data_IF_495253802007
#
_entry.id   IF_495253802007
#
_cell.length_a   1.000
_cell.length_b   1.000
_cell.length_c   1.000
_cell.angle_alpha   90.00
_cell.angle_beta   90.00
_cell.angle_gamma   90.00
#
_symmetry.space_group_name_H-M   'P 1'
#
loop_
_entity.id
_entity.type
_entity.pdbx_description
1 polymer ?
#
# COMPACT_ATOMS: atom_id res chain seq x y z
N UNK A 1 -14.39 8.18 -23.40
CA UNK A 1 -14.41 8.99 -22.45
C UNK A 1 -13.48 8.65 -21.41
N UNK A 2 -13.50 7.21 -20.67
CA UNK A 2 -12.34 7.65 -19.63
C UNK A 2 -11.29 7.77 -19.90
N UNK A 3 -10.26 7.20 -20.91
CA UNK A 3 -9.74 7.42 -21.49
C UNK A 3 -8.87 9.06 -21.57
N UNK A 4 -9.80 9.65 -22.15
CA UNK A 4 -9.59 11.48 -22.91
C UNK A 4 -9.85 11.94 -21.10
N UNK A 5 -10.34 11.70 -20.45
CA UNK A 5 -10.30 12.30 -18.65
C UNK A 5 -8.63 12.06 -18.02
N UNK A 6 -8.83 10.64 -18.18
CA UNK A 6 -7.21 10.48 -17.56
C UNK A 6 -6.42 11.18 -18.29
N UNK A 7 -6.10 11.38 -19.84
CA UNK A 7 -4.96 12.11 -20.45
C UNK A 7 -5.67 13.91 -20.05
N UNK A 8 -6.44 14.26 -20.23
CA UNK A 8 -6.94 15.63 -19.46
C UNK A 8 -6.20 15.80 -18.12
N UNK A 9 -6.75 15.04 -17.01
CA UNK A 9 -6.28 14.95 -16.00
C UNK A 9 -4.44 14.91 -15.84
N UNK A 10 -4.27 14.54 -16.54
CA UNK A 10 -2.95 14.44 -16.93
C UNK A 10 -1.90 15.78 -17.40
N UNK A 11 -2.75 16.47 -18.24
CA UNK A 11 -2.20 17.57 -18.98
C UNK A 11 -2.02 18.41 -18.09
N UNK A 12 -3.54 18.82 -17.31
CA UNK A 12 -3.72 19.51 -16.51
C UNK A 12 -2.80 19.50 -15.17
N UNK A 13 -2.38 18.11 -14.75
CA UNK A 13 -1.39 18.32 -13.61
C UNK A 13 0.11 18.54 -14.44
N UNK A 14 0.69 18.17 -15.56
CA UNK A 14 1.56 19.10 -15.97
C UNK A 14 2.20 20.45 -16.20
N UNK A 15 0.87 21.29 -16.76
CA UNK A 15 0.75 22.52 -16.45
C UNK A 15 0.73 23.30 -15.00
N UNK A 16 0.40 22.15 -14.34
CA UNK A 16 0.06 22.80 -12.63
C UNK A 16 1.85 22.58 -11.90
N UNK A 17 2.48 21.42 -12.32
CA UNK A 17 3.95 21.40 -12.14
C UNK A 17 4.57 22.32 -13.26
N UNK A 18 4.48 22.91 -14.10
CA UNK A 18 5.49 23.91 -14.97
C UNK A 18 5.38 25.04 -14.61
N UNK A 19 3.71 25.61 -13.72
CA UNK A 19 3.42 26.72 -13.14
C UNK A 19 4.44 27.04 -11.48
N UNK A 20 4.55 25.75 -10.82
CA UNK A 20 5.44 25.84 -9.82
C UNK A 20 4.53 25.88 -8.97
N UNK A 21 3.22 25.18 -9.23
CA UNK A 21 2.18 25.35 -8.42
C UNK A 21 1.41 23.67 -7.45
N UNK A 22 2.40 22.91 -8.19
CA UNK A 22 2.38 21.10 -7.57
C UNK A 22 2.82 21.43 -5.99
N UNK A 23 2.29 21.47 -5.07
CA UNK A 23 2.66 21.32 -3.64
C UNK A 23 1.72 20.21 -3.34
N UNK A 24 2.51 19.83 -2.05
CA UNK A 24 2.69 18.40 -1.51
C UNK A 24 0.96 17.89 -1.18
N UNK A 25 0.12 18.43 -1.06
CA UNK A 25 -1.35 18.36 -1.60
C UNK A 25 -1.87 18.59 -2.74
N UNK A 26 -1.11 19.48 -3.60
CA UNK A 26 -1.96 18.95 -4.79
C UNK A 26 -1.34 17.28 -5.44
N UNK A 27 0.16 16.94 -5.07
CA UNK A 27 0.28 15.54 -5.35
C UNK A 27 -0.26 14.82 -4.60
N UNK A 28 -0.94 15.15 -3.53
CA UNK A 28 -1.60 13.74 -2.84
C UNK A 28 -3.10 13.72 -3.28
N UNK A 29 -3.68 14.93 -3.58
CA UNK A 29 -4.69 15.11 -4.55
C UNK A 29 -5.17 14.44 -5.45
N UNK A 30 -3.88 14.45 -6.40
CA UNK A 30 -3.70 14.12 -7.71
C UNK A 30 -3.89 12.63 -7.76
N UNK A 31 -2.47 12.18 -6.70
CA UNK A 31 -2.67 10.66 -6.21
C UNK A 31 -4.01 10.13 -6.26
N UNK A 32 -4.86 10.23 -4.98
CA UNK A 32 -5.62 10.01 -5.22
C UNK A 32 -6.63 9.76 -6.51
N UNK A 33 -7.18 11.00 -7.21
CA UNK A 33 -7.70 11.16 -8.49
C UNK A 33 -7.32 9.19 -9.12
N UNK A 34 -5.88 9.65 -9.35
CA UNK A 34 -5.42 8.23 -9.97
C UNK A 34 -5.56 7.03 -9.50
N UNK A 35 -5.21 7.44 -8.29
CA UNK A 35 -5.68 5.41 -7.32
C UNK A 35 -7.11 5.11 -7.50
N UNK A 36 -8.00 5.95 -8.17
CA UNK A 36 -9.63 5.14 -8.39
C UNK A 36 -9.69 4.39 -9.11
N UNK A 37 -8.85 3.39 -9.41
CA UNK A 37 -8.93 1.96 -10.18
C UNK A 37 -9.02 2.51 -11.74
N UNK A 38 -9.04 3.93 -12.35
CA UNK A 38 -9.08 4.27 -13.78
C UNK A 38 -8.18 4.23 -14.46
N UNK A 39 -6.81 4.01 -14.20
CA UNK A 39 -5.87 3.09 -15.45
C UNK A 39 -6.05 1.55 -15.57
N UNK A 40 -6.41 1.25 -14.55
CA UNK A 40 -6.77 -0.72 -14.77
C UNK A 40 -8.01 -0.66 -15.18
N UNK A 41 -8.99 0.05 -15.31
CA UNK A 41 -10.00 0.28 -15.64
C UNK A 41 -10.22 0.59 -17.57
N UNK A 42 -9.85 1.80 -17.74
CA UNK A 42 -9.07 2.31 -18.85
C UNK A 42 -8.32 1.10 -19.76
N UNK A 43 -7.34 0.90 -18.89
CA UNK A 43 -6.64 -0.66 -19.90
C UNK A 43 -7.54 -1.66 -19.98
N UNK A 44 -8.27 -2.02 -19.73
CA UNK A 44 -9.19 -3.28 -19.76
C UNK A 44 -10.21 -2.87 -20.80
N UNK A 45 -10.42 -1.88 -20.61
CA UNK A 45 -11.66 -1.57 -21.65
C UNK A 45 -10.94 -1.52 -22.99
N UNK A 46 -10.13 -1.09 -22.85
CA UNK A 46 -9.28 -0.48 -24.03
C UNK A 46 -9.10 -1.68 -24.72
N UNK A 47 -8.31 -2.82 -24.29
CA UNK A 47 -7.73 -4.19 -24.22
C UNK A 47 -9.42 -4.90 -24.82
N UNK A 48 -10.61 -4.78 -24.49
CA UNK A 48 -11.64 -5.08 -25.10
C UNK A 48 -11.83 -4.41 -26.41
N UNK A 49 -12.30 -3.19 -26.71
CA UNK A 49 -12.15 -2.50 -27.82
C UNK A 49 -11.44 -2.90 -28.95
N UNK A 50 -10.50 -3.10 -28.58
CA UNK A 50 -8.96 -3.56 -29.35
C UNK A 50 -8.99 -4.63 -29.48
N UNK A 51 -8.53 -5.57 -29.49
CA UNK A 51 -8.90 -6.67 -28.93
C UNK A 51 -6.82 -6.89 -28.33
N UNK A 52 -6.06 -6.00 -28.39
CA UNK A 52 -4.79 -6.03 -27.59
C UNK A 52 -5.16 -5.84 -26.33
N UNK A 53 -4.53 -7.20 -25.81
CA UNK A 53 -4.23 -7.53 -24.34
C UNK A 53 -3.16 -6.92 -23.70
N UNK A 54 -2.32 -6.25 -24.43
CA UNK A 54 -1.01 -5.35 -23.70
C UNK A 54 -1.44 -4.43 -23.00
N UNK A 55 -2.61 -3.42 -23.33
CA UNK A 55 -3.64 -2.30 -22.48
C UNK A 55 -4.15 -2.72 -21.58
N UNK A 56 -4.51 -4.26 -21.04
CA UNK A 56 -4.82 -5.21 -19.75
C UNK A 56 -3.99 -5.20 -19.07
N UNK A 57 -3.16 -5.69 -19.78
CA UNK A 57 -1.53 -5.98 -18.29
C UNK A 57 -1.12 -4.62 -17.86
N UNK A 58 -1.14 -3.33 -19.00
CA UNK A 58 0.02 -2.13 -18.94
C UNK A 58 -1.24 -1.69 -17.92
N UNK A 59 -2.45 -1.31 -17.55
CA UNK A 59 -3.24 -0.70 -16.90
C UNK A 59 -3.29 -1.29 -15.28
N UNK A 60 -3.31 -2.67 -15.25
CA UNK A 60 -2.99 -3.73 -14.13
C UNK A 60 -1.64 -2.99 -13.82
N UNK A 61 -1.11 -2.98 -14.50
CA UNK A 61 0.50 -2.84 -13.73
C UNK A 61 0.74 -1.35 -13.05
N UNK A 62 0.22 -0.47 -13.77
CA UNK A 62 0.13 1.22 -13.52
C UNK A 62 -0.72 1.65 -11.95
N UNK A 63 -1.71 0.68 -12.03
CA UNK A 63 -2.89 1.16 -11.11
C UNK A 63 -1.99 0.04 -10.15
N UNK A 64 -1.52 -0.91 -10.46
CA UNK A 64 -0.86 -1.60 -8.60
C UNK A 64 0.21 -0.95 -8.49
N UNK A 65 1.29 0.17 -9.05
CA UNK A 65 2.40 0.14 -8.84
C UNK A 65 1.95 1.59 -7.98
N UNK A 66 0.77 2.59 -8.87
CA UNK A 66 0.41 3.83 -7.62
C UNK A 66 -0.10 3.16 -6.49
N UNK A 67 -0.99 2.26 -6.60
CA UNK A 67 -1.34 1.64 -5.12
C UNK A 67 -0.15 1.54 -3.81
N UNK A 68 1.05 1.17 -4.65
CA UNK A 68 2.26 0.96 -3.58
C UNK A 68 3.28 1.96 -3.15
N UNK A 69 2.75 3.02 -4.44
CA UNK A 69 4.00 4.15 -4.16
C UNK A 69 3.63 4.97 -2.62
N UNK A 70 2.83 4.73 -2.51
CA UNK A 70 2.53 4.94 -0.57
C UNK A 70 2.52 4.73 0.13
N UNK A 71 2.28 3.62 0.67
CA UNK A 71 2.55 2.08 1.63
C UNK A 71 3.93 2.20 1.99
N UNK A 72 4.01 2.35 3.08
CA UNK A 72 4.56 1.73 4.63
C UNK A 72 4.79 0.57 4.54
N UNK A 73 6.17 0.13 4.27
CA UNK A 73 6.45 -1.51 4.32
C UNK A 73 6.35 -2.14 5.67
N UNK A 74 5.81 -1.10 6.98
CA UNK A 74 5.37 -1.21 7.91
C UNK A 74 5.08 -3.00 7.80
N UNK A 75 5.42 -3.58 8.78
CA UNK A 75 5.17 -4.85 9.00
C UNK A 75 3.85 -4.94 9.92
N UNK A 76 2.46 -4.27 9.94
CA UNK A 76 1.88 -4.74 10.56
C UNK A 76 0.71 -5.52 9.90
N UNK A 77 0.11 -5.72 10.71
CA UNK A 77 -0.78 -7.01 10.13
C UNK A 77 -2.11 -6.23 8.88
N UNK A 78 -2.46 -5.09 9.11
CA UNK A 78 -3.38 -4.86 8.10
C UNK A 78 -2.43 -4.55 6.42
N UNK A 79 -1.12 -4.30 6.95
CA UNK A 79 -0.38 -3.47 5.53
C UNK A 79 0.07 -5.43 4.80
N UNK A 80 0.29 -5.86 5.92
CA UNK A 80 0.55 -7.79 5.21
C UNK A 80 -0.74 -8.24 4.39
N UNK A 81 -1.73 -8.02 4.94
CA UNK A 81 -2.43 -8.37 3.96
C UNK A 81 -3.24 -7.40 2.76
N UNK A 82 -2.63 -6.31 2.53
CA UNK A 82 -2.65 -5.46 1.35
C UNK A 82 -1.69 -5.71 0.50
N UNK A 83 -0.55 -5.80 0.79
CA UNK A 83 0.73 -6.60 0.44
C UNK A 83 0.87 -8.00 -0.15
N UNK A 84 0.07 -8.49 0.09
CA UNK A 84 -0.43 -10.11 0.13
C UNK A 84 -1.42 -9.89 -1.15
N UNK A 85 -2.64 -9.07 -1.28
CA UNK A 85 -3.13 -8.61 -2.40
C UNK A 85 -2.63 -8.25 -3.86
N UNK A 86 -1.48 -7.36 -3.15
CA UNK A 86 -0.96 -6.23 -4.14
C UNK A 86 0.26 -7.16 -4.63
N UNK A 87 1.00 -8.18 -4.19
CA UNK A 87 1.60 -9.42 -4.44
C UNK A 87 1.19 -10.07 -5.66
N UNK A 88 0.16 -10.23 -5.20
CA UNK A 88 -0.70 -11.35 -6.66
C UNK A 88 -1.32 -10.94 -7.61
N UNK A 89 -1.41 -9.27 -7.63
CA UNK A 89 -1.76 -8.69 -8.51
C UNK A 89 -0.48 -8.22 -9.25
N UNK A 90 0.70 -7.91 -8.68
CA UNK A 90 1.82 -7.71 -9.17
C UNK A 90 1.98 -8.85 -9.75
N UNK A 91 2.28 -10.38 -9.70
CA UNK A 91 1.77 -11.46 -10.07
C UNK A 91 0.74 -11.56 -11.96
N UNK A 92 0.21 -11.02 -11.51
CA UNK A 92 -0.99 -11.12 -12.70
C UNK A 92 -0.73 -9.82 -13.76
N UNK A 93 0.42 -9.63 -13.50
CA UNK A 93 0.70 -8.35 -14.86
C UNK A 93 2.30 -8.33 -15.13
N UNK A 94 2.79 -9.73 -14.63
CA UNK A 94 4.31 -9.84 -14.66
C UNK A 94 5.20 -8.61 -14.01
N UNK A 95 4.64 -7.86 -12.98
CA UNK A 95 5.56 -7.41 -12.14
C UNK A 95 6.48 -7.77 -11.04
N UNK A 96 7.43 -8.61 -11.67
CA UNK A 96 8.29 -9.26 -10.36
C UNK A 96 9.36 -8.52 -9.88
N UNK A 97 9.87 -7.03 -10.44
CA UNK A 97 10.46 -6.47 -9.78
C UNK A 97 9.84 -5.55 -8.64
N UNK A 98 8.14 -5.70 -8.32
CA UNK A 98 7.34 -5.03 -7.24
C UNK A 98 7.56 -5.67 -6.46
N UNK A 99 7.71 -7.13 -6.26
CA UNK A 99 7.28 -7.96 -5.60
C UNK A 99 8.76 -7.51 -4.49
N UNK A 100 9.92 -7.40 -4.99
CA UNK A 100 11.08 -6.63 -4.00
C UNK A 100 10.72 -5.63 -3.11
N UNK A 101 9.66 -5.37 -3.66
CA UNK A 101 8.92 -3.97 -2.81
C UNK A 101 8.26 -4.10 -1.83
N UNK A 102 6.75 -4.87 -2.56
CA UNK A 102 5.59 -5.15 -1.38
C UNK A 102 6.27 -6.25 -0.04
N UNK A 103 7.28 -6.95 -0.74
CA UNK A 103 7.22 -8.26 0.29
C UNK A 103 8.81 -8.45 0.20
N UNK A 104 9.92 -7.50 1.05
CA UNK A 104 11.23 -7.55 0.54
C UNK A 104 11.77 -8.92 1.35
N UNK A 105 12.93 -9.23 1.16
CA UNK A 105 13.21 -10.36 1.61
C UNK A 105 13.71 -9.65 3.26
N UNK A 106 14.31 -8.71 3.30
CA UNK A 106 15.01 -8.46 4.54
C UNK A 106 13.85 -8.35 5.64
N UNK A 107 12.56 -7.94 5.15
CA UNK A 107 11.33 -8.04 6.13
C UNK A 107 11.22 -9.71 6.54
N UNK A 108 11.25 -10.30 6.06
CA UNK A 108 10.82 -11.53 6.30
C UNK A 108 9.69 -11.92 5.93
N UNK A 109 8.96 -13.10 6.64
CA UNK A 109 7.91 -13.84 6.83
C UNK A 109 6.72 -12.81 7.74
N UNK A 110 5.64 -13.05 7.37
CA UNK A 110 4.59 -12.15 8.34
C UNK A 110 4.39 -13.21 9.63
N UNK A 111 4.20 -12.59 10.90
CA UNK A 111 3.61 -13.15 11.68
C UNK A 111 2.21 -12.68 12.31
N UNK A 112 1.23 -12.16 12.28
CA UNK A 112 0.31 -11.62 12.88
C UNK A 112 -0.87 -11.66 12.36
N UNK A 113 -1.13 -11.21 11.06
CA UNK A 113 -1.98 -11.05 9.96
C UNK A 113 -3.35 -12.14 9.36
N UNK A 114 -4.18 -12.10 9.88
CA UNK A 114 -5.52 -13.04 9.05
C UNK A 114 -4.97 -13.63 7.88
N UNK A 115 -3.99 -12.98 6.92
CA UNK A 115 -3.62 -13.57 5.71
C UNK A 115 -1.91 -13.73 5.83
N UNK A 116 -1.32 -13.48 6.73
CA UNK A 116 -0.09 -14.03 7.01
C UNK A 116 0.08 -15.33 6.32
N UNK A 117 -0.57 -16.50 6.55
CA UNK A 117 -0.29 -18.08 5.62
C UNK A 117 0.14 -17.67 4.33
N UNK A 118 -1.22 -17.00 3.85
CA UNK A 118 -1.11 -16.90 2.23
C UNK A 118 0.19 -15.50 2.12
N UNK A 119 0.48 -15.03 2.27
CA UNK A 119 1.68 -14.09 2.41
C UNK A 119 3.04 -14.65 2.52
N UNK A 120 3.00 -15.92 3.27
CA UNK A 120 4.02 -16.71 3.81
C UNK A 120 4.72 -17.50 2.58
N UNK A 121 2.88 -18.10 2.06
CA UNK A 121 3.20 -19.10 1.40
C UNK A 121 3.61 -18.41 -0.22
N UNK A 122 3.03 -17.12 -0.43
CA UNK A 122 3.84 -16.11 -1.84
C UNK A 122 5.05 -15.41 -1.27
N UNK A 123 5.30 -15.60 0.11
CA UNK A 123 7.10 -14.85 -0.21
C UNK A 123 8.03 -15.97 -0.51
N UNK A 124 7.54 -17.17 0.48
CA UNK A 124 8.30 -18.81 -0.08
C UNK A 124 8.60 -19.44 -1.33
N UNK A 125 7.50 -18.63 -2.05
CA UNK A 125 7.32 -19.40 -3.34
C UNK A 125 8.22 -18.40 -4.33
N UNK A 126 8.38 -17.04 -3.54
CA UNK A 126 9.06 -16.01 -4.35
C UNK A 126 10.45 -15.83 -4.77
N UNK A 127 11.12 -16.05 -3.33
CA UNK A 127 12.21 -16.41 -2.64
C UNK A 127 12.81 -17.74 -2.79
N UNK A 128 12.03 -18.58 -3.02
CA UNK A 128 12.61 -20.35 -2.94
C UNK A 128 12.82 -20.56 -1.91
N UNK A 129 12.12 -20.10 -0.45
CA UNK A 129 12.64 -20.29 0.82
C UNK A 129 11.57 -21.70 1.01
N UNK A 130 12.50 -22.69 1.53
CA UNK A 130 11.68 -24.14 1.94
C UNK A 130 11.40 -23.90 3.18
N UNK A 131 11.70 -23.62 3.90
CA UNK A 131 11.86 -23.23 5.58
C UNK A 131 10.22 -22.48 5.71
N UNK A 132 10.76 -21.23 5.30
CA UNK A 132 9.05 -20.34 5.57
C UNK A 132 7.89 -21.23 4.32
N UNK A 133 8.29 -22.08 3.42
CA UNK A 133 7.61 -22.60 2.67
C UNK A 133 6.54 -23.97 3.66
N UNK A 134 7.48 -24.86 4.11
CA UNK A 134 6.77 -25.79 5.01
C UNK A 134 6.30 -25.39 6.19
N UNK A 135 6.44 -24.01 7.13
CA UNK A 135 5.54 -23.53 7.78
C UNK A 135 4.48 -22.43 7.46
N UNK A 136 4.42 -22.14 6.48
CA UNK A 136 3.55 -21.24 6.07
C UNK A 136 2.45 -22.99 5.34
N UNK A 137 3.10 -24.15 4.88
CA UNK A 137 2.21 -24.87 4.72
C UNK A 137 1.10 -25.57 6.11
N UNK A 138 2.05 -25.63 7.03
CA UNK A 138 1.44 -26.06 8.46
C UNK A 138 0.16 -25.02 8.91
N UNK A 139 0.71 -23.87 8.71
CA UNK A 139 0.17 -22.50 8.78
C UNK A 139 -1.51 -22.92 8.65
N UNK A 140 -1.41 -22.97 6.69
CA UNK A 140 -2.64 -23.26 5.94
C UNK A 140 -3.41 -24.02 6.49
N UNK A 141 -2.79 -25.18 6.57
CA UNK A 141 -3.74 -26.84 7.35
C UNK A 141 -4.13 -26.55 8.27
N UNK A 142 -3.66 -25.48 9.78
CA UNK A 142 -4.36 -24.94 10.83
C UNK A 142 -5.19 -24.15 10.60
N UNK A 143 -5.45 -23.23 9.52
CA UNK A 143 -6.05 -22.44 8.81
C UNK A 143 -6.98 -22.91 8.19
N UNK A 144 -7.19 -23.89 7.78
CA UNK A 144 -8.34 -24.89 7.14
C UNK A 144 -9.13 -24.90 8.00
N UNK A 145 -8.53 -25.92 9.34
CA UNK A 145 -9.43 -26.49 10.33
C UNK A 145 -10.44 -25.39 11.08
N UNK A 146 -10.41 -24.27 10.80
CA UNK A 146 -11.04 -22.88 11.89
C UNK A 146 -12.05 -23.18 10.49
N UNK A 147 -13.42 -21.95 11.43
CA UNK A 147 -14.61 -21.59 10.80
C UNK A 147 -13.86 -20.47 9.85
N UNK A 148 -14.19 -20.03 8.57
CA UNK A 148 -13.59 -19.70 7.56
C UNK A 148 -14.82 -19.34 6.20
N UNK A 149 -14.39 -18.10 5.56
CA UNK A 149 -15.59 -18.10 4.53
C UNK A 149 -14.98 -19.38 3.51
N UNK A 150 -16.03 -20.09 2.42
CA UNK A 150 -15.64 -20.57 1.41
C UNK A 150 -14.74 -20.14 0.81
N UNK A 151 -14.45 -19.15 0.08
CA UNK A 151 -13.25 -18.33 -0.78
C UNK A 151 -11.98 -18.83 0.72
N UNK A 152 -11.90 -18.15 1.73
CA UNK A 152 -10.79 -18.71 2.39
C UNK A 152 -10.09 -20.10 2.50
N UNK A 153 -11.07 -21.10 2.83
CA UNK A 153 -10.55 -22.41 2.50
C UNK A 153 -10.32 -22.44 1.32
N UNK A 154 -10.49 -22.26 0.25
CA UNK A 154 -10.31 -22.74 -1.29
C UNK A 154 -9.14 -22.15 -1.35
N UNK A 155 -8.76 -20.67 -0.97
CA UNK A 155 -7.60 -20.25 -1.54
C UNK A 155 -6.66 -20.73 -0.16
N UNK A 156 -6.73 -21.01 0.90
CA UNK A 156 -5.98 -22.25 1.76
C UNK A 156 -5.04 -23.27 1.26
N UNK A 157 -6.47 -23.72 0.34
CA UNK A 157 -6.41 -25.09 -0.01
C UNK A 157 -5.63 -25.06 -1.28
N UNK A 158 -6.05 -24.02 -1.68
CA UNK A 158 -5.11 -23.88 -3.44
C UNK A 158 -3.35 -23.63 -3.04
N UNK A 159 -3.12 -22.85 -2.25
CA UNK A 159 -1.32 -22.68 -1.82
C UNK A 159 -0.95 -24.12 -1.39
N UNK A 160 -2.02 -24.59 -0.54
CA UNK A 160 -1.59 -25.73 -0.11
C UNK A 160 -1.02 -26.76 -1.27
N UNK A 161 -2.25 -26.83 -1.80
CA UNK A 161 -2.08 -27.84 -3.15
C UNK A 161 -1.22 -27.28 -3.93
N UNK A 162 -0.69 -26.30 -4.26
CA UNK A 162 0.75 -25.55 -5.22
C UNK A 162 1.74 -26.18 -4.63
N UNK A 163 1.83 -25.70 -3.11
CA UNK A 163 3.28 -25.92 -2.82
C UNK A 163 3.17 -27.41 -2.69
N UNK A 164 2.47 -28.75 -2.78
CA UNK A 164 2.96 -30.26 -2.98
C UNK A 164 2.61 -30.23 -4.17
N UNK A 165 2.88 -29.75 -5.24
CA UNK A 165 2.79 -30.06 -6.50
C UNK A 165 2.01 -30.62 -7.23
N UNK A 166 0.64 -30.49 -6.42
CA UNK A 166 -1.13 -31.08 -6.43
C UNK A 166 -1.76 -30.67 -7.58
N UNK A 167 -1.08 -30.55 -8.99
CA UNK A 167 -1.98 -29.90 -10.21
C UNK A 167 -3.09 -30.43 -10.19
N UNK A 168 -3.74 -31.05 -10.04
CA UNK A 168 -5.24 -31.56 -10.03
C UNK A 168 -5.96 -30.55 -8.71
N UNK A 169 -5.50 -30.56 -7.47
CA UNK A 169 -5.93 -29.89 -6.79
C UNK A 169 -5.97 -28.46 -7.15
N UNK A 170 -4.77 -27.86 -7.99
CA UNK A 170 -4.45 -26.26 -8.32
C UNK A 170 -5.63 -25.81 -9.05
N UNK A 171 -5.89 -27.02 -10.07
CA UNK A 171 -6.48 -26.77 -11.40
C UNK A 171 -7.81 -26.06 -10.35
N UNK A 172 -8.36 -27.46 -9.81
CA UNK A 172 -9.66 -27.50 -9.10
C UNK A 172 -10.07 -26.05 -8.13
N UNK A 173 -9.02 -25.89 -7.47
CA UNK A 173 -8.67 -24.80 -6.67
C UNK A 173 -8.51 -23.61 -7.71
N UNK A 174 -8.22 -22.98 -8.60
CA UNK A 174 -8.13 -22.00 -9.28
C UNK A 174 -9.90 -21.69 -9.90
N UNK A 175 -10.48 -23.09 -10.43
CA UNK A 175 -11.85 -22.84 -10.74
C UNK A 175 -13.07 -22.34 -9.82
N UNK A 176 -12.79 -22.76 -8.71
CA UNK A 176 -13.63 -23.05 -7.47
C UNK A 176 -13.67 -21.57 -6.87
N UNK A 177 -12.29 -20.97 -7.12
CA UNK A 177 -12.11 -19.26 -6.24
C UNK A 177 -12.39 -18.49 -7.64
N UNK A 178 -12.51 -18.75 -8.46
CA UNK A 178 -13.34 -18.13 -9.66
C UNK A 178 -14.92 -17.89 -10.08
N UNK A 179 -15.46 -18.78 -9.01
CA UNK A 179 -16.71 -18.74 -9.42
C UNK A 179 -17.41 -18.35 -7.67
N UNK A 180 -16.21 -18.52 -6.72
CA UNK A 180 -16.23 -17.74 -5.48
C UNK A 180 -16.14 -15.99 -5.55
N UNK A 181 -15.00 -15.79 -6.19
CA UNK A 181 -14.51 -14.11 -6.35
C UNK A 181 -15.39 -13.09 -6.22
N UNK A 182 -16.44 -12.94 -6.71
CA UNK A 182 -17.67 -12.38 -6.92
C UNK A 182 -18.31 -12.30 -5.45
N UNK A 183 -18.12 -12.85 -4.36
CA UNK A 183 -18.57 -13.20 -3.21
C UNK A 183 -17.36 -12.24 -2.24
N UNK A 184 -15.99 -12.44 -2.45
CA UNK A 184 -15.17 -12.16 -1.35
C UNK A 184 -14.93 -10.94 -1.30
N UNK A 185 -15.46 -10.02 -0.09
CA UNK A 185 -15.45 -8.33 0.25
C UNK A 185 -14.13 -8.11 0.28
N UNK A 186 -13.05 -8.58 0.85
CA UNK A 186 -12.26 -8.31 1.26
C UNK A 186 -10.77 -7.72 -0.03
N UNK A 187 -10.89 -8.80 -0.74
CA UNK A 187 -9.98 -8.52 -1.95
C UNK A 187 -10.80 -7.51 -2.77
N UNK A 188 -12.27 -7.47 -3.02
CA UNK A 188 -12.44 -7.26 -4.01
C UNK A 188 -12.89 -5.25 -3.59
N UNK A 189 -12.86 -5.56 -2.23
CA UNK A 189 -12.83 -3.77 -1.83
C UNK A 189 -11.23 -3.44 -2.04
N UNK A 190 -10.66 -3.90 -1.98
CA UNK A 190 -9.05 -3.30 -1.77
C UNK A 190 -9.13 -3.45 -3.38
N UNK A 191 -9.30 -4.09 -4.55
CA UNK A 191 -8.91 -3.99 -6.00
C UNK A 191 -9.68 -2.66 -6.49
N UNK A 192 -10.98 -3.01 -6.06
CA UNK A 192 -12.07 -2.13 -6.73
C UNK A 192 -12.48 -0.84 -5.76
N UNK A 193 -12.46 -0.74 -5.00
CA UNK A 193 -12.69 0.13 -4.17
C UNK A 193 -14.19 -0.25 -3.47
N UNK A 194 -15.03 0.84 -2.74
CA UNK A 194 -16.00 0.26 -2.25
C UNK A 194 -17.39 0.95 -2.77
N UNK A 195 -16.82 1.43 -4.45
CA UNK A 195 -18.06 1.70 -4.90
C UNK A 195 -19.05 0.33 -5.50
N UNK A 196 -20.29 0.48 -5.39
CA UNK A 196 -20.65 -0.49 -6.17
C UNK A 196 -20.80 -1.10 -7.29
N UNK A 197 -20.95 -0.01 -8.28
CA UNK A 197 -20.98 -0.30 -9.92
C UNK A 197 -19.66 -0.55 -10.04
N UNK A 198 -18.43 0.02 -9.45
CA UNK A 198 -17.32 -0.10 -10.26
C UNK A 198 -16.48 -1.66 -9.47
N UNK A 199 -17.34 -1.96 -7.93
CA UNK A 199 -16.64 -3.32 -7.98
C UNK A 199 -18.07 -4.32 -9.11
N UNK A 200 -19.14 -3.87 -9.36
CA UNK A 200 -19.89 -4.68 -10.27
C UNK A 200 -19.21 -4.94 -11.69
N UNK A 201 -18.09 -4.13 -12.40
CA UNK A 201 -17.45 -3.41 -13.45
C UNK A 201 -15.97 -5.06 -13.24
N UNK A 202 -15.43 -4.83 -12.08
CA UNK A 202 -14.61 -5.20 -11.67
C UNK A 202 -14.72 -7.04 -11.41
N UNK A 203 -15.99 -7.56 -11.28
CA UNK A 203 -16.31 -8.63 -11.42
C UNK A 203 -15.89 -9.53 -12.48
N UNK A 204 -16.24 -8.50 -13.87
CA UNK A 204 -16.28 -8.92 -14.80
C UNK A 204 -14.99 -9.43 -15.19
N UNK A 205 -14.20 -9.25 -14.60
CA UNK A 205 -12.67 -10.00 -14.59
C UNK A 205 -11.96 -10.00 -13.16
N UNK A 206 -11.17 -11.27 -12.89
CA UNK A 206 -11.15 -11.82 -12.12
C UNK A 206 -9.36 -11.66 -11.86
N UNK A 207 -9.12 -10.60 -11.88
CA UNK A 207 -7.73 -9.84 -11.36
C UNK A 207 -6.82 -10.83 -10.56
N UNK A 208 -7.55 -10.94 -9.65
CA UNK A 208 -6.64 -11.52 -8.93
C UNK A 208 -6.89 -13.33 -8.84
N UNK A 209 -7.54 -13.72 -9.50
CA UNK A 209 -7.51 -15.17 -10.05
C UNK A 209 -6.66 -15.45 -11.28
N UNK A 210 -6.37 -14.04 -11.94
CA UNK A 210 -4.78 -14.09 -12.92
C UNK A 210 -3.44 -14.18 -12.48
N UNK A 211 -3.60 -13.52 -11.58
CA UNK A 211 -2.46 -13.53 -10.43
C UNK A 211 -2.16 -15.21 -9.81
N UNK A 212 -2.62 -15.45 -9.30
CA UNK A 212 -3.10 -17.06 -8.61
C UNK A 212 -2.64 -18.11 -9.81
N UNK A 213 -3.14 -17.64 -10.98
CA UNK A 213 -2.84 -18.42 -12.16
C UNK A 213 -0.93 -18.17 -12.55
N UNK A 214 -0.90 -17.17 -12.58
CA UNK A 214 0.60 -16.67 -12.86
C UNK A 214 1.69 -17.20 -11.61
N UNK A 215 1.07 -17.00 -10.60
CA UNK A 215 1.94 -17.95 -9.52
C UNK A 215 2.24 -19.49 -9.55
N UNK A 216 1.26 -19.98 -9.86
CA UNK A 216 1.49 -21.54 -10.23
C UNK A 216 2.41 -21.49 -11.45
N UNK A 217 1.93 -21.07 -12.71
CA UNK A 217 2.68 -21.02 -13.70
C UNK A 217 4.38 -20.74 -13.26
N UNK A 218 4.42 -19.64 -12.44
CA UNK A 218 5.50 -19.21 -11.76
C UNK A 218 6.92 -20.20 -11.27
N UNK A 219 5.94 -20.76 -9.75
CA UNK A 219 6.41 -21.45 -9.34
C UNK A 219 6.49 -23.22 -9.34
N UNK A 220 5.99 -23.07 -11.05
CA UNK A 220 6.39 -24.37 -11.36
C UNK A 220 7.01 -23.94 -13.02
N UNK A 221 7.38 -23.33 -13.17
CA UNK A 221 8.21 -22.82 -14.46
C UNK A 221 9.36 -23.98 -14.88
N UNK A 222 10.53 -24.50 -14.17
CA UNK A 222 11.03 -25.54 -14.30
C UNK A 222 10.80 -27.22 -14.20
N UNK A 223 9.29 -27.18 -14.07
CA UNK A 223 8.58 -28.40 -13.31
C UNK A 223 7.55 -29.39 -14.54
N UNK A 224 8.27 -30.36 -15.14
CA UNK A 224 7.22 -31.16 -16.09
C UNK A 224 5.89 -30.63 -15.86
N UNK A 225 4.95 -30.20 -14.30
CA UNK A 225 3.86 -30.53 -14.33
C UNK A 225 3.21 -29.35 -14.65
N UNK A 226 4.34 -28.32 -15.25
CA UNK A 226 4.00 -26.60 -16.38
C UNK A 226 2.52 -26.47 -17.14
N UNK A 227 2.99 -28.11 -17.97
CA UNK A 227 2.06 -28.37 -19.03
C UNK A 227 0.25 -28.86 -18.56
N UNK A 228 0.46 -29.18 -17.76
CA UNK A 228 -0.27 -29.55 -16.70
C UNK A 228 -1.47 -28.37 -16.07
N UNK A 229 -1.12 -27.21 -16.29
CA UNK A 229 -2.18 -26.27 -15.14
C UNK A 229 -2.92 -25.91 -16.70
N UNK A 230 -4.27 -25.56 -15.86
CA UNK A 230 -5.28 -25.49 -16.77
C UNK A 230 -5.72 -23.81 -16.07
N UNK A 231 -6.13 -23.79 -17.72
CA UNK A 231 -6.91 -22.20 -17.58
C UNK A 231 -8.11 -22.17 -16.88
N UNK A 232 -9.08 -21.53 -15.68
CA UNK A 232 -10.35 -21.80 -15.52
C UNK A 232 -11.64 -21.50 -16.60
N UNK A 233 -12.75 -22.67 -16.71
CA UNK A 233 -13.45 -22.18 -17.50
C UNK A 233 -14.63 -21.58 -16.47
N UNK A 234 -14.10 -19.65 -16.80
CA UNK A 234 -15.62 -19.02 -15.95
C UNK A 234 -15.23 -17.76 -16.58
N UNK A 235 -16.64 -17.22 -17.19
CA UNK A 235 -16.58 -15.59 -17.80
C UNK A 235 -15.93 -15.19 -17.30
N UNK A 236 -15.52 -14.32 -16.17
CA UNK A 236 -14.37 -13.58 -15.75
C UNK A 236 -12.94 -13.88 -15.62
N UNK A 237 -12.20 -14.97 -15.93
CA UNK A 237 -11.04 -15.22 -16.28
C UNK A 237 -10.72 -14.94 -17.84
N UNK A 238 -10.32 -14.17 -18.49
CA UNK A 238 -10.79 -13.44 -19.51
C UNK A 238 -9.10 -14.56 -20.31
N UNK A 239 -9.28 -15.52 -20.77
CA UNK A 239 -8.18 -16.40 -21.56
C UNK A 239 -7.54 -15.45 -22.56
N UNK A 240 -7.93 -14.75 -23.48
CA UNK A 240 -7.40 -14.45 -24.42
C UNK A 240 -6.43 -13.21 -23.46
N UNK A 241 -6.64 -12.89 -22.47
CA UNK A 241 -4.99 -11.95 -21.38
C UNK A 241 -4.12 -13.54 -21.13
N UNK A 242 -4.56 -14.51 -20.98
CA UNK A 242 -3.63 -15.69 -20.86
C UNK A 242 -2.77 -16.22 -21.88
N UNK A 243 -3.30 -16.46 -23.28
CA UNK A 243 -3.06 -16.54 -24.31
C UNK A 243 -2.02 -15.91 -24.95
N UNK A 244 -2.19 -14.35 -24.62
CA UNK A 244 -1.56 -12.94 -24.86
C UNK A 244 -0.12 -13.61 -24.26
N UNK A 245 0.13 -13.64 -23.10
CA UNK A 245 1.19 -14.11 -22.04
C UNK A 245 1.85 -15.13 -22.11
N UNK A 246 1.39 -15.81 -22.27
CA UNK A 246 1.76 -17.35 -22.70
C UNK A 246 2.78 -17.11 -24.18
N UNK A 247 1.71 -16.64 -25.08
CA UNK A 247 2.60 -16.38 -26.76
C UNK A 247 3.66 -15.05 -26.86
N UNK A 248 3.75 -14.00 -25.51
CA UNK A 248 4.73 -13.01 -25.46
C UNK A 248 5.47 -14.03 -24.65
N UNK A 249 5.68 -14.88 -24.01
CA UNK A 249 6.50 -15.20 -22.98
C UNK A 249 6.75 -14.48 -21.81
N UNK A 250 5.49 -14.17 -21.20
CA UNK A 250 5.17 -13.05 -20.11
C UNK A 250 5.78 -12.20 -20.34
N UNK A 251 5.48 -10.91 -20.72
CA UNK A 251 6.15 -9.78 -21.44
C UNK A 251 6.14 -8.77 -20.40
N UNK A 252 7.23 -8.13 -20.02
CA UNK A 252 7.45 -7.22 -18.71
C UNK A 252 6.22 -5.85 -19.52
N UNK A 253 5.84 -5.62 -18.00
CA UNK A 253 4.83 -4.61 -18.27
C UNK A 253 5.62 -2.96 -18.48
N UNK A 254 4.92 -1.75 -19.41
CA UNK A 254 5.38 -0.38 -19.31
C UNK A 254 3.98 0.23 -18.89
N UNK A 255 4.39 1.58 -19.00
CA UNK A 255 3.61 2.74 -18.40
C UNK A 255 2.82 2.99 -20.38
N UNK A 256 1.20 3.14 -19.98
CA UNK A 256 0.64 2.59 -20.72
C UNK A 256 -0.04 4.18 -21.07
N UNK A 257 0.71 5.57 -20.05
CA UNK A 257 0.53 6.94 -20.78
C UNK A 257 1.85 7.37 -20.29
N UNK A 258 2.38 7.64 -20.96
CA UNK A 258 3.95 8.05 -20.40
C UNK A 258 3.73 10.05 -20.59
N UNK A 259 3.72 10.16 -18.81
CA UNK A 259 3.51 11.07 -18.14
C UNK A 259 4.24 11.65 -17.10
N UNK A 260 5.51 12.28 -17.75
CA UNK A 260 6.38 12.56 -16.93
C UNK A 260 6.37 14.30 -16.13
N UNK A 261 5.89 14.31 -14.95
CA UNK A 261 7.05 13.92 -14.10
C UNK A 261 6.48 12.46 -13.73
N UNK A 262 5.24 12.48 -13.26
CA UNK A 262 4.60 11.32 -12.88
C UNK A 262 5.31 9.73 -12.85
N UNK A 263 5.36 9.72 -14.35
CA UNK A 263 6.51 8.45 -14.78
C UNK A 263 7.78 7.96 -13.60
N UNK A 264 7.88 9.31 -13.07
CA UNK A 264 8.96 9.11 -11.88
C UNK A 264 8.69 9.00 -10.76
N UNK A 265 7.43 8.91 -10.15
CA UNK A 265 7.02 8.67 -8.73
C UNK A 265 6.69 6.16 -9.32
N UNK A 266 6.38 5.96 -10.50
CA UNK A 266 5.37 5.09 -10.69
C UNK A 266 7.19 4.11 -10.67
N UNK A 267 7.92 4.78 -11.74
CA UNK A 267 9.04 4.21 -11.38
C UNK A 267 10.15 4.19 -10.20
N UNK A 268 9.80 4.70 -9.95
CA UNK A 268 10.46 5.57 -8.11
C UNK A 268 9.92 4.48 -7.07
N UNK A 269 8.63 3.60 -7.23
CA UNK A 269 8.52 2.56 -6.71
C UNK A 269 10.06 1.26 -6.92
N UNK A 270 10.65 1.50 -7.76
CA UNK A 270 11.34 0.38 -7.99
C UNK A 270 12.95 0.82 -7.58
N UNK A 271 13.24 1.84 -7.88
CA UNK A 271 14.13 2.44 -7.33
C UNK A 271 14.66 3.47 -6.24
N UNK A 272 14.77 2.90 -5.42
CA UNK A 272 15.62 3.62 -3.72
C UNK A 272 16.30 4.49 -3.77
N UNK A 273 17.22 4.75 -5.04
CA UNK A 273 17.99 5.68 -5.05
C UNK A 273 17.66 7.33 -5.40
N UNK A 274 16.11 7.58 -6.42
CA UNK A 274 15.84 8.48 -6.65
C UNK A 274 14.82 9.01 -5.73
N UNK A 275 14.36 8.54 -4.84
CA UNK A 275 12.78 9.40 -4.20
C UNK A 275 13.59 10.24 -3.16
N UNK A 276 13.50 11.54 -3.75
CA UNK A 276 13.75 12.65 -2.16
C UNK A 276 13.84 12.06 -1.39
N UNK A 277 14.01 11.81 -0.12
CA UNK A 277 14.18 10.79 0.86
C UNK A 277 12.51 11.12 1.49
N UNK A 278 11.59 10.09 1.00
CA UNK A 278 10.59 9.42 1.60
C UNK A 278 10.80 8.50 2.78
N UNK A 279 10.73 9.10 3.65
CA UNK A 279 10.56 8.91 5.18
C UNK A 279 9.01 8.67 5.33
N UNK A 280 8.62 7.34 5.92
CA UNK A 280 8.15 6.48 6.50
C UNK A 280 8.19 6.47 8.00
N UNK A 281 7.00 6.87 8.25
CA UNK A 281 6.27 6.70 9.95
C UNK A 281 6.99 5.28 9.76
N UNK A 282 6.57 4.59 11.44
CA UNK A 282 6.60 3.42 11.70
C UNK A 282 4.70 3.05 11.26
N UNK A 283 4.01 4.09 11.31
CA UNK A 283 2.56 3.87 11.36
C UNK A 283 1.78 3.96 9.55
N UNK A 284 3.43 4.16 8.85
CA UNK A 284 3.01 4.13 7.58
C UNK A 284 2.45 5.55 6.49
N UNK A 285 2.59 6.36 7.43
CA UNK A 285 2.39 7.86 6.66
C UNK A 285 3.62 7.99 5.61
N UNK A 286 3.46 8.80 4.43
CA UNK A 286 4.98 9.08 3.60
C UNK A 286 4.66 10.40 4.05
N UNK A 287 6.35 10.96 4.14
CA UNK A 287 6.80 12.12 4.35
C UNK A 287 7.48 12.29 3.12
N UNK A 288 7.44 12.61 2.07
CA UNK A 288 8.39 13.56 0.77
C UNK A 288 9.22 14.47 1.97
N UNK A 289 10.15 14.08 1.85
CA UNK A 289 11.26 14.50 2.42
C UNK A 289 12.35 15.14 1.17
N UNK A 290 11.65 16.13 0.38
CA UNK A 290 12.59 16.71 -0.59
C UNK A 290 13.57 17.84 0.25
N UNK A 291 13.45 17.84 1.22
CA UNK A 291 14.28 18.56 2.61
C UNK A 291 13.93 20.18 2.33
N UNK A 292 13.77 20.55 0.86
CA UNK A 292 13.90 22.39 0.46
C UNK A 292 12.21 22.50 0.64
N UNK A 293 11.23 21.11 0.28
CA UNK A 293 9.70 21.88 0.38
C UNK A 293 9.04 21.87 1.43
N UNK A 294 9.45 20.46 2.04
CA UNK A 294 8.96 20.50 3.57
C UNK A 294 9.64 21.48 4.25
N UNK A 295 10.42 21.85 4.46
CA UNK A 295 11.49 23.37 4.71
C UNK A 295 10.09 24.43 4.51
N UNK A 296 9.67 24.68 3.30
CA UNK A 296 9.24 26.07 2.53
C UNK A 296 7.68 26.26 3.28
N UNK A 297 7.13 24.41 3.24
CA UNK A 297 5.70 24.57 3.49
C UNK A 297 5.53 24.62 4.97
N UNK A 298 6.43 23.94 5.80
CA UNK A 298 6.46 24.26 7.04
C UNK A 298 6.71 25.86 7.73
N UNK A 299 7.88 26.51 6.91
CA UNK A 299 8.06 27.91 7.49
C UNK A 299 6.77 28.71 6.64
N UNK A 300 6.30 28.61 5.31
CA UNK A 300 4.74 28.72 5.40
C UNK A 300 3.60 28.95 6.57
N UNK A 301 3.76 27.65 6.87
CA UNK A 301 2.41 27.39 7.90
C UNK A 301 2.41 27.86 9.39
N UNK A 302 3.75 27.99 9.52
CA UNK A 302 4.19 28.29 10.64
C UNK A 302 4.15 30.06 10.47
N UNK A 303 4.24 31.01 9.55
CA UNK A 303 3.95 32.10 9.32
C UNK A 303 2.84 32.68 9.69
N UNK A 304 1.92 31.43 9.97
CA UNK A 304 0.83 31.99 9.17
C UNK A 304 0.01 31.76 10.92
N UNK A 305 0.90 31.24 11.71
CA UNK A 305 0.15 31.12 13.18
C UNK A 305 0.48 32.12 13.71
N UNK A 306 -0.15 32.57 14.45
CA UNK A 306 -0.25 33.98 15.38
C UNK A 306 0.33 33.33 16.67
N UNK A 307 1.57 34.03 16.75
CA UNK A 307 2.45 34.46 18.26
C UNK A 307 1.71 34.54 19.39
N UNK A 308 1.12 33.90 20.34
CA UNK A 308 0.53 33.98 21.73
C UNK A 308 1.99 34.51 22.94
N UNK A 309 1.38 35.40 23.59
CA UNK A 309 2.98 35.63 24.70
C UNK A 309 2.33 34.04 25.65
N UNK A 310 3.62 33.21 25.41
CA UNK A 310 3.57 32.41 26.64
C UNK A 310 3.49 32.64 28.50
N UNK A 311 2.24 32.62 28.79
CA UNK A 311 2.36 33.12 30.00
C UNK A 311 1.44 31.56 30.80
N UNK A 312 2.63 30.80 31.51
CA UNK A 312 2.09 29.44 31.80
C UNK A 312 1.68 29.72 33.33
N UNK A 313 0.76 29.73 34.01
CA UNK A 313 0.25 30.43 35.10
C UNK A 313 0.62 29.42 36.14
N UNK A 314 0.78 27.54 35.97
CA UNK A 314 1.53 26.97 36.99
C UNK A 314 2.49 25.53 36.02
N UNK A 315 3.54 25.70 36.18
CA UNK A 315 3.59 24.84 35.39
C UNK A 315 3.85 23.55 36.13
N UNK A 316 2.94 23.05 35.38
CA UNK A 316 2.08 21.52 35.66
C UNK A 316 3.01 20.89 34.71
N UNK A 317 3.64 20.57 33.71
CA UNK A 317 4.94 19.84 33.07
C UNK A 317 6.14 20.96 32.68
N UNK A 318 7.26 20.40 33.38
CA UNK A 318 8.40 20.68 32.61
C UNK A 318 8.79 20.43 31.23
N UNK A 319 7.85 21.74 30.63
CA UNK A 319 8.20 21.76 29.13
C UNK A 319 9.91 21.58 28.69
N UNK A 320 10.15 20.96 27.91
CA UNK A 320 11.48 21.45 27.19
C UNK A 320 11.44 22.81 26.67
N UNK A 321 12.93 23.58 26.89
CA UNK A 321 13.24 24.78 26.38
C UNK A 321 12.96 25.26 25.38
N UNK A 322 13.42 23.80 24.35
CA UNK A 322 13.30 23.57 22.73
C UNK A 322 11.71 24.13 22.39
N UNK A 323 11.09 23.34 23.11
CA UNK A 323 9.49 23.29 22.66
C UNK A 323 8.70 24.90 23.42
N UNK A 324 9.38 25.16 24.55
CA UNK A 324 8.66 26.30 25.01
C UNK A 324 9.19 27.79 23.81
N UNK A 325 10.28 27.53 23.52
CA UNK A 325 10.42 28.59 22.66
C UNK A 325 9.90 28.60 21.13
N UNK A 326 9.47 26.97 20.71
CA UNK A 326 8.62 26.83 19.66
C UNK A 326 7.04 27.54 20.05
N UNK A 327 6.20 26.92 20.78
CA UNK A 327 5.51 27.64 21.23
C UNK A 327 5.36 28.94 21.53
N UNK A 328 6.05 29.64 21.97
CA UNK A 328 6.19 31.23 22.19
C UNK A 328 5.89 31.76 20.71
N UNK A 329 6.31 31.21 19.69
CA UNK A 329 6.77 31.53 18.53
C UNK A 329 5.41 31.23 17.57
N UNK A 330 4.84 30.32 17.77
CA UNK A 330 4.39 29.87 16.65
C UNK A 330 2.74 29.38 17.30
N UNK A 331 2.70 29.05 18.95
CA UNK A 331 1.23 28.80 19.15
C UNK A 331 0.77 26.97 18.63
N UNK A 332 1.72 26.53 18.60
CA UNK A 332 1.54 25.06 18.09
C UNK A 332 1.51 25.23 16.54
N UNK A 333 1.33 24.30 15.78
CA UNK A 333 1.55 23.46 14.40
C UNK A 333 1.03 22.66 13.94
N UNK A 334 -0.26 22.39 12.68
CA UNK A 334 -1.06 21.58 12.31
C UNK A 334 -0.18 21.46 10.63
N UNK A 335 0.28 20.46 10.51
CA UNK A 335 0.94 19.74 9.38
C UNK A 335 -0.17 19.63 8.23
N UNK A 336 0.22 19.45 6.91
CA UNK A 336 -0.92 19.06 6.07
C UNK A 336 -0.92 17.55 5.78
N UNK A 337 -0.12 16.75 6.80
CA UNK A 337 0.54 15.66 6.80
C UNK A 337 -0.33 14.66 7.73
N UNK A 338 -1.42 15.50 8.56
CA UNK A 338 -2.12 15.40 9.96
C UNK A 338 -1.40 15.29 10.80
N UNK A 339 0.16 15.43 10.99
CA UNK A 339 0.86 15.71 12.16
C UNK A 339 0.30 17.09 12.97
N UNK A 340 0.54 16.86 14.74
CA UNK A 340 0.13 18.29 15.11
C UNK A 340 1.10 18.75 16.27
N UNK A 341 1.69 19.59 16.27
CA UNK A 341 2.54 20.20 17.56
C UNK A 341 1.58 20.67 18.25
N UNK A 342 1.21 20.72 19.38
CA UNK A 342 -0.01 21.26 20.06
C UNK A 342 0.47 22.71 20.40
N UNK A 343 -0.64 23.67 20.39
CA UNK A 343 -1.11 24.56 21.16
C UNK A 343 -0.10 24.42 22.59
N UNK A 344 -0.25 25.67 23.08
CA UNK A 344 -0.28 26.09 24.78
C UNK A 344 -1.85 25.77 24.96
N UNK A 345 -2.83 26.10 24.53
CA UNK A 345 -4.17 25.26 25.10
C UNK A 345 -4.60 24.10 25.03
N UNK A 346 -4.14 23.31 24.13
CA UNK A 346 -4.16 21.85 23.90
C UNK A 346 -3.36 21.13 24.38
N UNK A 347 -2.45 21.23 24.87
CA UNK A 347 -0.97 21.06 25.38
C UNK A 347 -1.45 20.32 26.57
N UNK A 348 -1.85 20.84 27.76
CA UNK A 348 -2.73 20.56 29.01
C UNK A 348 -3.39 19.03 28.52
N UNK A 349 -4.74 19.69 27.84
CA UNK A 349 -5.79 18.57 27.69
C UNK A 349 -5.48 17.53 26.95
N UNK A 350 -4.17 17.42 25.91
CA UNK A 350 -3.83 16.43 25.32
C UNK A 350 -3.10 15.59 26.20
N UNK A 351 -2.11 16.14 27.25
CA UNK A 351 -1.10 15.30 27.71
C UNK A 351 -1.90 14.58 28.93
N UNK A 352 -3.47 15.11 29.46
CA UNK A 352 -4.27 14.97 30.39
C UNK A 352 -5.15 13.56 29.56
N UNK A 353 -6.08 13.61 28.89
CA UNK A 353 -6.65 12.97 27.63
C UNK A 353 -5.45 11.23 27.36
N UNK A 354 -4.37 12.02 27.06
CA UNK A 354 -3.69 10.72 26.82
C UNK A 354 -2.76 9.84 28.39
N UNK A 355 -3.49 10.26 29.39
CA UNK A 355 -2.55 10.00 30.58
C UNK A 355 -1.40 10.00 30.51
N UNK A 356 -0.43 11.01 29.96
CA UNK A 356 0.73 10.69 29.63
C UNK A 356 1.56 10.23 30.93
N UNK A 357 1.38 11.18 32.72
CA UNK A 357 1.69 11.36 34.03
C UNK A 357 1.40 9.58 34.39
N UNK A 358 0.61 8.57 33.49
CA UNK A 358 0.90 7.56 34.47
C UNK A 358 1.35 6.52 33.52
N UNK A 359 1.47 6.75 32.32
CA UNK A 359 1.99 5.83 31.24
C UNK A 359 3.50 6.08 30.97
N UNK A 360 3.78 7.47 30.88
CA UNK A 360 5.35 7.76 30.65
C UNK A 360 5.74 9.51 31.58
N UNK A 361 5.61 8.98 33.23
CA UNK A 361 5.42 9.85 33.59
C UNK A 361 6.57 10.90 33.73
N UNK A 362 7.91 10.83 33.49
CA UNK A 362 9.21 12.02 33.02
C UNK A 362 8.79 12.20 31.69
N UNK A 363 7.87 12.36 30.87
CA UNK A 363 7.68 12.84 29.56
C UNK A 363 6.11 13.82 29.50
N UNK A 364 6.54 14.69 28.48
CA UNK A 364 5.53 15.17 28.14
C UNK A 364 5.25 14.99 26.52
N UNK A 365 3.56 14.91 26.13
CA UNK A 365 3.37 15.13 24.57
C UNK A 365 3.61 16.66 24.83
N UNK A 366 4.02 16.55 23.12
CA UNK A 366 4.17 17.85 22.39
C UNK A 366 3.14 17.61 20.73
N UNK A 367 2.86 16.82 20.89
CA UNK A 367 2.31 16.46 19.53
C UNK A 367 1.41 15.10 19.21
N UNK A 368 1.09 14.61 18.17
CA UNK A 368 0.67 14.04 17.07
C UNK A 368 1.27 13.46 15.61
N UNK A 369 0.43 12.27 15.72
CA UNK A 369 1.04 12.53 13.63
C UNK A 369 -0.99 12.03 13.34
N UNK A 370 -1.55 12.48 14.25
CA UNK A 370 -3.47 12.60 13.78
C UNK A 370 -3.67 11.19 13.95
N UNK A 371 -3.23 10.45 14.37
CA UNK A 371 -3.33 8.88 14.61
C UNK A 371 -3.12 7.92 15.76
N UNK A 372 -2.28 7.10 15.70
CA UNK A 372 -1.91 6.28 17.56
C UNK A 372 -0.63 6.84 17.72
N UNK A 373 0.39 8.01 17.13
CA UNK A 373 1.81 8.27 17.64
C UNK A 373 1.65 9.42 17.94
N UNK A 374 2.26 9.58 19.16
CA UNK A 374 2.31 10.90 20.02
C UNK A 374 3.52 10.94 20.18
N UNK A 375 4.22 11.94 20.06
CA UNK A 375 5.46 12.77 20.02
C UNK A 375 5.64 13.10 21.27
N UNK A 376 6.34 12.37 21.84
CA UNK A 376 6.82 13.20 23.19
C UNK A 376 8.33 13.46 23.75
N UNK A 377 8.17 14.30 24.47
CA UNK A 377 9.82 14.42 24.76
C UNK A 377 9.94 14.55 26.16
N UNK A 378 11.16 14.32 27.15
CA UNK A 378 11.42 14.17 28.51
C UNK A 378 11.17 15.60 29.09
N UNK A 379 10.94 15.57 30.17
CA UNK A 379 9.97 16.73 31.47
C UNK A 379 11.64 17.24 31.78
N UNK A 380 12.86 17.74 30.74
CA UNK A 380 14.14 18.04 30.95
C UNK A 380 14.46 19.40 30.39
N UNK A 381 14.85 20.04 31.01
CA UNK A 381 14.97 21.47 30.32
C UNK A 381 15.37 21.44 28.79
N UNK A 382 16.58 20.65 28.98
CA UNK A 382 17.93 20.49 28.23
C UNK A 382 17.32 19.30 26.89
N UNK A 383 15.86 19.08 27.07
CA UNK A 383 15.40 17.84 25.98
C UNK A 383 15.70 18.10 24.64
N UNK A 384 15.90 17.38 23.41
CA UNK A 384 15.84 18.17 22.40
C UNK A 384 15.43 16.83 21.74
N UNK A 385 15.26 15.58 21.81
CA UNK A 385 14.72 14.18 21.50
C UNK A 385 13.24 14.50 21.60
N UNK A 386 12.90 14.36 20.07
CA UNK A 386 11.39 13.86 20.23
C UNK A 386 10.87 12.28 20.43
N UNK A 387 10.50 11.32 21.04
CA UNK A 387 10.14 10.07 20.96
C UNK A 387 9.06 9.81 20.42
N UNK A 388 8.62 8.72 19.75
CA UNK A 388 7.56 8.63 18.68
C UNK A 388 7.29 7.39 19.67
N UNK A 389 5.73 7.31 19.74
CA UNK A 389 5.52 6.36 21.37
C UNK A 389 3.81 5.86 20.47
N UNK A 390 3.52 4.80 20.54
CA UNK A 390 2.58 4.14 20.19
C UNK A 390 1.42 4.66 21.33
N UNK A 391 0.38 4.86 21.05
CA UNK A 391 -0.57 5.58 22.29
C UNK A 391 -1.90 4.56 22.27
N UNK A 392 -2.05 3.09 21.47
CA UNK A 392 -3.53 2.88 21.39
C UNK A 392 -3.16 1.08 21.62
#
# INVERSE_FOLDING_TARGET
>A
ELWSDIERDIAEFKKKVELGKADGYFWNMYYNLLRSNRLMFAGINKAFITGDMAYMLNGIYQENRFNCIYRNRANSGGTQTINFIEAVIAYSCNDYKLLEKIMPFEAGPASYSYSAPYYNMVYAMTYHDDEVGKKAQAELSTFMEKKRTQFDLKLAKFFYDLYQKDVDGVNCGLQELCDLMGKCKWINEHIYGLDKDIQTLGKMVAIFIHGLYHIAMKFLEDSPLLDKIKMPEHKSFIKGYEEFNIEKNFPEPHNLINFDPIAKFINLSIKTEMIPEVSFSKSGRMYVNDGKRFEKNLFDNLQKSKALPFELKEEKYKVPAVYKEFICKYDGLSLENGCTFYSLEELDAMNKDLQVNIYQPDTVAVGDDGGDLVFLMKQEKEAKTVYLVDAG
#
